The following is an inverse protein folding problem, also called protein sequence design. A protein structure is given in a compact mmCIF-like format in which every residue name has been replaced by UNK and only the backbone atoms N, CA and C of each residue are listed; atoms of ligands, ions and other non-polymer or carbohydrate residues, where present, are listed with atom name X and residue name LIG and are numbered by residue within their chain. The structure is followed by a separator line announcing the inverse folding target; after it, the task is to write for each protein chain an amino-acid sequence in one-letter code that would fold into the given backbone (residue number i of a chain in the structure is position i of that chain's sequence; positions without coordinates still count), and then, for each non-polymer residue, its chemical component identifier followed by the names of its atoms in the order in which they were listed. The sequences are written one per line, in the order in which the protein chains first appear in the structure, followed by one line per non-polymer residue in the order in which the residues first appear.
data_IF_093774148264
#
_entry.id   IF_093774148264
#
_cell.length_a   1.000
_cell.length_b   1.000
_cell.length_c   1.000
_cell.angle_alpha   90.00
_cell.angle_beta   90.00
_cell.angle_gamma   90.00
#
_symmetry.space_group_name_H-M   'P 1'
#
loop_
_entity.id
_entity.type
_entity.pdbx_description
1 polymer ?
#
# COMPACT_ATOMS: atom_id res chain seq x y z
N UNK A 1 29.26 25.09 22.68
CA UNK A 1 28.34 24.83 21.70
C UNK A 1 29.03 24.85 20.44
N UNK A 2 29.77 24.12 19.96
CA UNK A 2 29.96 24.12 18.54
C UNK A 2 28.70 24.04 17.07
N UNK A 3 28.57 24.93 16.47
CA UNK A 3 27.90 25.10 15.26
C UNK A 3 27.87 23.87 14.47
N UNK A 4 27.02 22.97 14.50
CA UNK A 4 26.86 22.09 13.53
C UNK A 4 27.18 22.84 12.13
N UNK A 5 28.34 21.66 11.20
CA UNK A 5 28.74 21.92 10.06
C UNK A 5 27.46 21.84 8.83
N UNK A 6 27.51 23.09 8.24
CA UNK A 6 26.01 22.91 7.14
C UNK A 6 26.01 21.95 6.08
N UNK A 7 24.86 20.77 6.07
CA UNK A 7 25.16 20.17 5.29
C UNK A 7 25.54 20.89 3.58
N UNK A 8 26.94 20.29 3.02
CA UNK A 8 27.20 21.33 1.62
C UNK A 8 26.19 20.63 0.98
N UNK A 9 25.14 21.01 -0.34
CA UNK A 9 24.27 20.92 -1.02
C UNK A 9 25.43 20.77 -2.23
N UNK A 10 25.95 18.93 -2.13
CA UNK A 10 26.37 18.27 -2.91
C UNK A 10 25.98 18.42 -4.70
N UNK A 11 26.85 18.93 -5.48
CA UNK A 11 26.66 18.83 -6.69
C UNK A 11 25.65 17.55 -7.17
N UNK A 12 24.89 17.23 -7.53
CA UNK A 12 23.89 16.33 -8.37
C UNK A 12 24.90 15.65 -9.36
N UNK A 13 25.62 14.84 -8.92
CA UNK A 13 26.68 14.29 -9.88
C UNK A 13 25.76 13.19 -10.20
N UNK A 14 25.88 13.47 -12.41
CA UNK A 14 25.09 12.57 -12.84
C UNK A 14 25.65 11.13 -12.59
N UNK A 15 24.77 10.25 -12.40
CA UNK A 15 25.24 8.22 -12.19
C UNK A 15 26.08 8.16 -13.12
N UNK A 16 26.95 7.33 -13.51
CA UNK A 16 27.62 6.95 -14.73
C UNK A 16 26.20 6.18 -15.53
N UNK A 17 26.73 5.73 -17.03
CA UNK A 17 25.56 5.31 -18.04
C UNK A 17 25.42 4.21 -17.62
N UNK A 18 25.57 3.46 -17.56
CA UNK A 18 25.66 2.10 -17.20
C UNK A 18 24.47 1.78 -15.81
N UNK A 19 24.80 2.76 -15.08
CA UNK A 19 24.27 2.72 -13.53
C UNK A 19 22.75 3.73 -13.66
N UNK A 20 22.74 4.34 -14.81
CA UNK A 20 21.66 5.04 -15.02
C UNK A 20 20.72 4.17 -15.91
N UNK A 21 21.63 3.56 -16.61
CA UNK A 21 20.53 2.62 -17.51
C UNK A 21 19.54 1.40 -16.82
N UNK A 22 20.73 1.31 -15.48
CA UNK A 22 19.70 -0.10 -14.75
C UNK A 22 18.67 0.83 -13.52
N UNK A 23 18.49 2.34 -13.45
CA UNK A 23 17.76 2.68 -12.61
C UNK A 23 16.80 2.95 -13.05
N UNK A 24 17.07 3.50 -14.78
CA UNK A 24 15.72 3.57 -15.95
C UNK A 24 15.23 2.47 -15.82
N UNK A 25 15.91 0.87 -16.21
CA UNK A 25 15.01 -0.35 -16.28
C UNK A 25 14.17 -0.48 -15.40
N UNK A 26 14.57 -0.53 -13.89
CA UNK A 26 13.90 -0.67 -12.48
C UNK A 26 12.69 0.08 -12.24
N UNK A 27 13.29 0.95 -12.76
CA UNK A 27 12.04 2.73 -12.78
C UNK A 27 10.88 2.17 -13.86
N UNK A 28 11.02 1.05 -14.73
CA UNK A 28 10.12 0.45 -15.78
C UNK A 28 9.25 -0.55 -15.77
N UNK A 29 10.37 -1.17 -14.83
CA UNK A 29 9.66 -2.26 -14.09
C UNK A 29 9.06 -2.01 -12.75
N UNK A 30 8.74 -1.45 -12.27
CA UNK A 30 7.81 -0.46 -11.03
C UNK A 30 7.09 -0.22 -11.72
N UNK A 31 7.08 1.13 -12.44
CA UNK A 31 5.69 1.37 -13.43
C UNK A 31 4.92 0.26 -13.84
N UNK A 32 5.47 -0.70 -14.70
CA UNK A 32 4.62 -1.27 -15.38
C UNK A 32 3.83 -2.32 -14.71
N UNK A 33 4.53 -2.80 -13.91
CA UNK A 33 4.35 -3.76 -12.92
C UNK A 33 2.94 -3.63 -11.94
N UNK A 34 2.93 -2.45 -11.55
CA UNK A 34 2.14 -1.66 -10.72
C UNK A 34 1.15 -0.54 -11.77
N UNK A 35 0.94 -0.85 -12.57
CA UNK A 35 0.04 -0.25 -13.38
C UNK A 35 -1.30 -1.14 -13.68
N UNK A 36 -2.14 -1.48 -12.69
CA UNK A 36 -3.18 -2.14 -13.01
C UNK A 36 -4.44 -1.38 -13.68
N UNK A 37 -4.62 -1.51 -15.11
CA UNK A 37 -5.64 -0.66 -15.85
C UNK A 37 -6.46 -1.18 -14.99
N UNK A 38 -7.19 -2.34 -14.80
CA UNK A 38 -8.67 -3.08 -14.06
C UNK A 38 -9.06 -2.14 -13.13
N UNK A 39 -7.98 -1.45 -12.48
CA UNK A 39 -8.19 -0.91 -10.81
C UNK A 39 -9.31 -0.12 -10.99
N UNK A 40 -10.23 1.17 -11.58
CA UNK A 40 -11.12 1.99 -11.64
C UNK A 40 -12.30 0.87 -12.14
N UNK A 41 -12.25 0.03 -12.59
CA UNK A 41 -13.79 -0.88 -13.03
C UNK A 41 -14.01 -2.04 -12.60
N UNK A 42 -12.69 -2.88 -11.71
CA UNK A 42 -12.76 -4.36 -11.29
C UNK A 42 -14.00 -4.96 -10.87
N UNK A 43 -14.62 -3.91 -9.89
CA UNK A 43 -15.74 -4.10 -9.15
C UNK A 43 -16.68 -4.43 -10.47
N UNK A 44 -16.91 -3.37 -11.28
CA UNK A 44 -18.36 -3.33 -12.47
C UNK A 44 -17.90 -4.59 -13.32
N UNK A 45 -16.57 -4.94 -13.76
CA UNK A 45 -16.52 -5.84 -14.43
C UNK A 45 -17.09 -7.59 -14.09
N UNK A 46 -16.39 -7.18 -12.62
CA UNK A 46 -17.29 -8.90 -11.62
C UNK A 46 -18.30 -8.95 -11.86
N UNK A 47 -19.13 -7.88 -11.77
CA UNK A 47 -20.47 -7.89 -11.71
C UNK A 47 -21.38 -8.28 -12.51
N UNK A 48 -20.63 -7.14 -13.89
CA UNK A 48 -21.02 -8.03 -15.27
C UNK A 48 -20.82 -9.33 -15.50
N UNK A 49 -20.03 -9.99 -14.93
CA UNK A 49 -19.93 -11.53 -15.18
C UNK A 49 -20.25 -12.27 -14.46
N UNK A 50 -21.30 -11.65 -13.43
CA UNK A 50 -22.41 -12.23 -12.88
C UNK A 50 -21.91 -12.21 -11.42
N UNK A 51 -21.19 -11.83 -11.11
CA UNK A 51 -20.41 -12.32 -9.34
C UNK A 51 -21.64 -11.89 -8.77
N UNK A 52 -21.87 -11.72 -7.62
CA UNK A 52 -22.86 -11.10 -6.23
C UNK A 52 -21.43 -10.67 -5.57
N UNK A 53 -21.97 -9.06 -4.33
CA UNK A 53 -21.07 -8.96 -4.35
C UNK A 53 -20.61 -9.64 -2.83
N UNK A 54 -21.38 -10.25 -2.04
CA UNK A 54 -20.74 -11.49 -1.58
C UNK A 54 -19.62 -12.60 -2.25
N UNK A 55 -19.68 -12.62 -3.52
CA UNK A 55 -18.90 -13.53 -4.16
C UNK A 55 -17.71 -12.47 -4.19
N UNK A 56 -17.61 -11.23 -5.11
CA UNK A 56 -16.31 -10.29 -5.38
C UNK A 56 -15.91 -9.64 -4.17
N UNK A 57 -16.37 -9.77 -2.93
CA UNK A 57 -15.52 -8.93 -1.77
C UNK A 57 -15.57 -10.40 -0.76
N UNK A 58 -15.80 -11.81 -1.15
CA UNK A 58 -15.20 -12.69 -0.71
C UNK A 58 -14.02 -13.30 -1.19
N UNK A 59 -14.29 -12.60 -2.88
CA UNK A 59 -12.46 -12.98 -3.34
C UNK A 59 -11.10 -11.94 -2.88
N UNK A 60 -11.62 -10.94 -2.84
CA UNK A 60 -10.72 -9.90 -2.30
C UNK A 60 -10.52 -10.14 -0.79
N UNK A 61 -11.14 -10.38 -0.09
CA UNK A 61 -10.87 -11.09 1.55
C UNK A 61 -9.54 -12.26 1.41
N UNK A 62 -9.95 -13.35 0.23
CA UNK A 62 -8.95 -14.73 0.15
C UNK A 62 -7.61 -13.73 0.03
N UNK A 63 -7.57 -12.56 -1.46
CA UNK A 63 -6.62 -12.10 -1.94
C UNK A 63 -5.25 -11.78 -0.74
N UNK A 64 -6.41 -10.51 0.57
CA UNK A 64 -5.35 -10.26 1.29
C UNK A 64 -4.77 -11.58 2.37
N UNK A 65 -5.65 -12.43 2.69
CA UNK A 65 -5.31 -13.72 3.33
C UNK A 65 -4.13 -14.55 2.32
N UNK A 66 -3.85 -14.65 1.14
CA UNK A 66 -3.14 -15.53 0.59
C UNK A 66 -1.88 -14.58 0.28
N UNK A 67 -2.45 -13.35 0.49
CA UNK A 67 -0.78 -12.33 0.35
C UNK A 67 -0.06 -12.58 1.49
N UNK A 68 -0.65 -12.51 2.94
CA UNK A 68 -0.27 -12.61 4.14
C UNK A 68 0.37 -13.76 4.11
N UNK A 69 -0.20 -14.98 3.88
CA UNK A 69 0.67 -16.10 3.77
C UNK A 69 1.93 -16.61 3.06
N UNK A 70 1.47 -15.68 1.58
CA UNK A 70 2.81 -16.08 0.69
C UNK A 70 3.68 -15.14 0.85
N UNK A 71 3.83 -13.96 1.74
CA UNK A 71 4.79 -12.67 2.00
C UNK A 71 5.76 -13.74 2.37
N UNK A 72 5.76 -14.87 3.30
CA UNK A 72 6.85 -15.55 4.26
C UNK A 72 7.80 -16.44 3.37
N UNK A 73 7.47 -17.24 2.81
CA UNK A 73 7.81 -18.38 1.68
C UNK A 73 8.23 -17.84 0.38
N UNK A 74 7.89 -16.23 -0.07
CA UNK A 74 8.62 -16.18 -1.38
C UNK A 74 9.83 -15.20 -1.20
N UNK A 75 9.42 -14.64 0.53
CA UNK A 75 11.07 -14.22 1.09
C UNK A 75 11.98 -15.44 0.80
N UNK A 76 12.32 -16.56 1.60
CA UNK A 76 13.28 -17.57 1.57
C UNK A 76 13.14 -18.08 0.06
N UNK A 77 12.30 -17.72 -0.85
CA UNK A 77 12.41 -18.06 -2.45
C UNK A 77 13.48 -17.01 -2.89
N UNK A 78 13.33 -15.58 -2.55
CA UNK A 78 14.13 -14.65 -3.06
C UNK A 78 15.44 -14.84 -2.48
N UNK A 79 15.48 -15.42 -1.37
CA UNK A 79 17.17 -15.15 -1.18
C UNK A 79 17.93 -16.64 -1.40
N UNK A 80 17.34 -17.60 -2.23
CA UNK A 80 17.66 -18.38 -3.05
C UNK A 80 17.74 -18.54 -4.19
N UNK A 81 17.06 -17.77 -4.99
CA UNK A 81 16.91 -17.82 -7.17
C UNK A 81 17.13 -16.16 -7.04
N UNK A 82 17.72 -15.45 -6.04
CA UNK A 82 17.95 -13.68 -6.28
C UNK A 82 16.90 -13.16 -6.64
N UNK A 83 17.27 -11.73 -6.87
CA UNK A 83 16.38 -11.03 -6.74
C UNK A 83 15.23 -10.42 -7.81
N UNK A 84 16.20 -10.82 -8.99
CA UNK A 84 15.96 -10.50 -10.63
C UNK A 84 15.10 -11.65 -10.78
N UNK A 85 15.42 -13.20 -10.42
CA UNK A 85 14.63 -13.56 -10.82
C UNK A 85 13.55 -13.70 -10.33
N UNK A 86 12.93 -13.28 -9.20
CA UNK A 86 11.91 -12.90 -8.29
C UNK A 86 10.79 -12.00 -9.16
N UNK A 87 11.73 -11.09 -9.61
CA UNK A 87 11.29 -9.72 -10.28
C UNK A 87 10.25 -10.66 -11.66
N UNK A 88 11.27 -11.39 -12.45
CA UNK A 88 10.67 -12.17 -13.59
C UNK A 88 9.60 -13.16 -13.12
N UNK A 89 9.76 -14.12 -12.58
CA UNK A 89 8.45 -14.69 -11.88
C UNK A 89 7.50 -14.18 -11.55
N UNK A 90 7.52 -13.28 -10.88
CA UNK A 90 6.45 -12.21 -10.17
C UNK A 90 5.81 -11.34 -11.91
N UNK A 91 6.37 -11.15 -12.65
CA UNK A 91 5.72 -10.23 -14.04
C UNK A 91 5.34 -11.55 -14.60
N UNK A 92 6.12 -12.42 -14.98
CA UNK A 92 5.20 -13.46 -15.81
C UNK A 92 3.71 -13.92 -14.98
N UNK A 93 4.40 -13.88 -13.64
CA UNK A 93 2.76 -14.54 -12.86
C UNK A 93 1.86 -13.50 -13.26
N UNK A 94 2.35 -12.04 -13.23
CA UNK A 94 1.30 -10.77 -13.04
C UNK A 94 0.71 -10.91 -14.53
N UNK A 95 1.54 -11.44 -15.57
CA UNK A 95 0.67 -11.44 -17.26
C UNK A 95 -0.15 -12.34 -16.97
N UNK A 96 -0.07 -13.32 -16.82
CA UNK A 96 -0.61 -14.78 -16.75
C UNK A 96 -1.87 -14.39 -15.80
N UNK A 97 -2.08 -13.86 -14.66
CA UNK A 97 -2.91 -13.45 -13.64
C UNK A 97 -3.97 -12.98 -14.29
N UNK A 98 -3.72 -11.80 -15.33
CA UNK A 98 -4.46 -11.02 -15.77
C UNK A 98 -5.34 -11.42 -17.20
N UNK A 99 -5.03 -12.36 -17.96
CA UNK A 99 -5.52 -13.18 -18.56
C UNK A 99 -7.21 -14.12 -18.33
N UNK A 100 -6.58 -14.50 -17.25
CA UNK A 100 -7.56 -15.33 -16.47
C UNK A 100 -9.24 -15.02 -16.54
N UNK A 101 -9.25 -13.75 -16.10
CA UNK A 101 -10.37 -12.76 -16.03
C UNK A 101 -11.08 -13.18 -17.69
N UNK A 102 -10.23 -12.83 -18.81
CA UNK A 102 -10.49 -12.74 -19.93
C UNK A 102 -10.80 -14.35 -20.74
N UNK A 103 -10.14 -15.23 -20.43
CA UNK A 103 -10.30 -16.62 -20.69
C UNK A 103 -11.24 -16.84 -20.30
N UNK A 104 -11.73 -16.84 -18.72
CA UNK A 104 -12.99 -17.45 -18.17
C UNK A 104 -13.17 -16.41 -16.72
N UNK A 105 -14.49 -15.71 -17.47
CA UNK A 105 -14.78 -14.83 -16.49
C UNK A 105 -15.87 -14.89 -15.98
N UNK A 106 -15.37 -15.85 -14.50
CA UNK A 106 -16.06 -16.68 -13.65
C UNK A 106 -15.74 -16.53 -12.08
N UNK A 107 -16.38 -16.81 -11.24
CA UNK A 107 -16.47 -16.91 -9.62
C UNK A 107 -14.75 -17.65 -10.00
N UNK A 108 -14.49 -19.00 -10.22
CA UNK A 108 -13.43 -19.17 -10.25
C UNK A 108 -11.89 -18.76 -10.87
N UNK A 109 -12.22 -18.67 -11.79
CA UNK A 109 -11.02 -17.40 -12.91
C UNK A 109 -10.78 -15.83 -12.15
N UNK A 110 -11.94 -15.44 -11.45
CA UNK A 110 -11.26 -14.52 -10.96
C UNK A 110 -10.56 -15.03 -9.48
N UNK A 111 -11.29 -15.57 -8.62
CA UNK A 111 -10.24 -16.48 -7.03
C UNK A 111 -9.32 -16.78 -8.42
N UNK A 112 -8.87 -17.36 -8.78
CA UNK A 112 -7.40 -17.73 -9.64
C UNK A 112 -6.46 -16.33 -9.84
N UNK A 113 -7.28 -15.73 -10.87
CA UNK A 113 -6.32 -14.14 -11.10
C UNK A 113 -6.31 -13.76 -9.70
N UNK A 114 -6.88 -13.58 -8.14
CA UNK A 114 -6.53 -12.58 -7.10
C UNK A 114 -5.38 -13.23 -6.91
N UNK A 115 -5.20 -14.82 -6.79
CA UNK A 115 -4.82 -15.86 -6.05
C UNK A 115 -3.27 -15.57 -6.53
N UNK A 116 -3.39 -15.46 -8.29
CA UNK A 116 -2.13 -15.48 -8.68
C UNK A 116 -1.36 -14.24 -8.25
N UNK A 117 -2.09 -13.32 -8.53
CA UNK A 117 -2.00 -11.84 -8.83
C UNK A 117 -1.47 -11.60 -6.96
N UNK A 118 -1.77 -12.33 -5.89
CA UNK A 118 -0.95 -12.31 -4.76
C UNK A 118 0.41 -12.97 -4.61
N UNK A 119 0.52 -14.37 -5.17
CA UNK A 119 1.88 -14.57 -5.61
C UNK A 119 2.71 -13.99 -6.20
N UNK A 120 2.16 -13.29 -7.59
CA UNK A 120 3.14 -12.55 -7.95
C UNK A 120 3.37 -11.10 -7.47
N UNK A 121 2.85 -10.32 -6.36
CA UNK A 121 3.04 -9.62 -5.98
C UNK A 121 3.82 -9.61 -4.22
N UNK A 122 3.69 -10.71 -3.95
CA UNK A 122 4.45 -11.33 -3.04
C UNK A 122 5.69 -12.20 -3.50
N UNK A 123 5.87 -12.32 -4.47
CA UNK A 123 7.58 -12.67 -5.30
C UNK A 123 8.13 -11.19 -5.51
N UNK A 124 7.21 -10.19 -5.50
CA UNK A 124 7.87 -9.10 -6.37
C UNK A 124 8.34 -7.72 -4.47
N UNK A 125 7.64 -8.34 -4.02
CA UNK A 125 7.66 -7.76 -3.04
C UNK A 125 9.39 -7.24 -2.07
N UNK A 126 9.80 -6.18 -2.32
CA UNK A 126 11.10 -6.21 -1.46
C UNK A 126 11.87 -6.59 -2.57
N UNK A 127 11.96 -7.32 -3.48
CA UNK A 127 12.90 -8.17 -4.74
C UNK A 127 13.21 -6.66 -5.44
N UNK A 128 12.55 -5.92 -6.07
CA UNK A 128 12.44 -4.73 -7.05
C UNK A 128 13.70 -3.31 -6.15
N UNK A 129 13.58 -3.41 -4.89
CA UNK A 129 14.03 -2.65 -4.09
C UNK A 129 15.50 -3.01 -3.40
N UNK A 130 15.60 -4.14 -3.05
CA UNK A 130 16.71 -4.95 -2.80
C UNK A 130 17.90 -5.05 -3.99
N UNK A 131 17.22 -5.30 -5.41
CA UNK A 131 17.60 -5.66 -6.25
C UNK A 131 18.38 -4.22 -6.43
N UNK A 132 17.55 -3.12 -6.74
CA UNK A 132 18.56 -1.76 -7.11
C UNK A 132 19.88 -1.44 -5.99
N UNK A 133 19.30 -1.47 -4.50
CA UNK A 133 20.23 -1.18 -3.70
C UNK A 133 21.47 -2.24 -3.93
N UNK A 134 21.38 -3.28 -3.92
CA UNK A 134 22.72 -4.22 -4.00
C UNK A 134 23.49 -3.69 -5.40
N UNK A 135 23.13 -3.69 -6.66
CA UNK A 135 23.49 -3.06 -7.94
C UNK A 135 23.88 -1.46 -7.66
N UNK A 136 23.45 -1.03 -6.73
CA UNK A 136 24.11 0.98 -6.72
C UNK A 136 25.37 0.66 -5.55
N UNK A 137 25.03 -0.62 -4.89
CA UNK A 137 26.57 -0.51 -3.76
C UNK A 137 27.48 -1.21 -4.15
N UNK A 138 27.64 -2.23 -5.44
CA UNK A 138 28.27 -2.71 -6.08
C UNK A 138 29.13 -2.12 -7.26
N UNK A 139 28.37 -0.97 -7.19
CA UNK A 139 29.16 -0.30 -8.18
C UNK A 139 29.53 1.65 -7.65
N UNK A 140 29.29 1.86 -6.17
CA UNK A 140 29.40 2.77 -5.31
C UNK A 140 28.47 3.85 -5.59
N UNK A 141 27.45 3.66 -5.88
CA UNK A 141 26.33 5.04 -6.30
C UNK A 141 25.55 4.77 -5.32
N UNK A 142 25.40 4.39 -4.49
CA UNK A 142 24.35 4.72 -3.48
C UNK A 142 23.54 5.59 -2.86
N UNK A 143 24.26 6.32 -3.22
CA UNK A 143 23.63 8.05 -3.03
C UNK A 143 22.56 8.09 -3.79
N UNK A 144 22.12 7.96 -4.89
CA UNK A 144 20.98 7.60 -5.88
C UNK A 144 20.16 7.07 -5.62
N UNK A 145 20.21 5.90 -4.26
CA UNK A 145 18.89 4.82 -4.17
C UNK A 145 17.69 5.59 -3.83
N UNK A 146 17.97 6.74 -3.17
CA UNK A 146 16.63 7.34 -2.61
C UNK A 146 15.80 8.22 -3.38
N UNK A 147 16.58 8.64 -4.95
CA UNK A 147 16.11 9.58 -5.90
C UNK A 147 15.82 8.22 -6.92
N UNK A 148 16.31 7.19 -7.04
CA UNK A 148 16.00 6.17 -8.13
C UNK A 148 14.26 6.23 -7.78
N UNK A 149 14.60 5.28 -5.99
CA UNK A 149 13.02 5.03 -5.86
C UNK A 149 11.96 5.97 -5.47
N UNK A 150 12.43 6.64 -5.29
CA UNK A 150 11.27 8.54 -5.37
C UNK A 150 10.72 8.73 -6.64
N UNK A 151 11.56 8.44 -7.73
CA UNK A 151 11.18 8.82 -9.31
C UNK A 151 10.42 7.72 -9.35
N UNK A 152 10.85 6.23 -8.79
CA UNK A 152 9.72 5.00 -9.46
C UNK A 152 8.30 5.45 -9.18
N UNK A 153 8.18 5.81 -7.88
CA UNK A 153 6.88 6.06 -7.11
C UNK A 153 6.43 7.20 -8.27
N UNK A 154 7.00 8.59 -8.30
CA UNK A 154 6.31 9.44 -8.64
C UNK A 154 6.28 9.12 -10.64
N UNK A 155 6.90 8.48 -11.26
CA UNK A 155 6.58 7.50 -12.28
C UNK A 155 5.36 6.91 -12.23
N UNK A 156 5.04 5.61 -11.48
CA UNK A 156 3.84 4.80 -11.16
C UNK A 156 2.37 5.96 -10.75
N UNK A 157 3.08 7.09 -10.34
CA UNK A 157 1.85 7.88 -9.79
C UNK A 157 1.51 8.39 -10.69
N UNK A 158 1.86 8.54 -11.80
CA UNK A 158 1.64 9.79 -12.71
C UNK A 158 1.09 9.14 -13.73
N UNK A 159 1.80 7.45 -13.99
CA UNK A 159 1.12 6.57 -14.86
C UNK A 159 -0.35 6.62 -14.54
N UNK A 160 -0.57 6.29 -13.42
CA UNK A 160 -2.18 5.97 -12.99
C UNK A 160 -3.47 7.25 -13.68
N UNK A 161 -2.58 8.61 -13.08
CA UNK A 161 -3.73 9.76 -13.01
C UNK A 161 -3.65 9.81 -14.80
N UNK A 162 -2.64 9.41 -15.22
CA UNK A 162 -2.96 10.05 -16.98
C UNK A 162 -3.70 8.69 -18.04
N UNK A 163 -3.39 6.98 -17.26
CA UNK A 163 -3.70 5.92 -17.84
C UNK A 163 -5.44 5.64 -17.12
N UNK A 164 -5.72 5.76 -16.16
CA UNK A 164 -6.92 5.62 -15.65
C UNK A 164 -8.04 6.19 -15.65
N UNK A 165 -7.96 7.41 -16.30
CA UNK A 165 -9.48 8.24 -17.36
C UNK A 165 -9.79 7.55 -18.57
N UNK A 166 -8.98 6.91 -19.08
CA UNK A 166 -9.33 6.26 -20.63
C UNK A 166 -9.91 5.07 -19.94
N UNK A 167 -9.51 4.56 -18.86
CA UNK A 167 -9.95 3.10 -18.56
C UNK A 167 -11.51 2.98 -19.16
N UNK A 168 -12.52 3.56 -18.65
CA UNK A 168 -13.69 3.91 -18.89
C UNK A 168 -14.43 3.65 -20.33
N UNK A 169 -13.66 4.64 -21.25
CA UNK A 169 -14.05 4.54 -22.31
C UNK A 169 -13.42 2.82 -23.12
N UNK A 170 -12.11 2.88 -22.57
CA UNK A 170 -11.96 1.45 -23.35
C UNK A 170 -12.24 0.15 -23.53
N UNK A 171 -13.16 -0.12 -21.75
CA UNK A 171 -14.38 -0.71 -21.30
C UNK A 171 -15.65 -0.56 -22.71
N UNK A 172 -15.98 0.61 -23.10
CA UNK A 172 -16.71 0.44 -23.99
C UNK A 172 -16.45 0.12 -25.27
N UNK A 173 -15.63 0.46 -25.78
CA UNK A 173 -15.04 -0.29 -27.06
C UNK A 173 -14.58 -1.99 -26.73
N UNK A 174 -13.96 -2.76 -25.79
CA UNK A 174 -13.88 -4.07 -25.46
C UNK A 174 -14.29 -3.99 -23.31
N UNK A 175 -14.58 -5.24 -23.31
CA UNK A 175 -14.74 -5.21 -21.67
C UNK A 175 -13.83 -5.95 -21.04
N UNK A 176 -12.71 -6.75 -22.13
CA UNK A 176 -11.67 -7.30 -21.72
C UNK A 176 -10.81 -6.24 -21.16
N UNK A 177 -10.84 -5.00 -22.35
CA UNK A 177 -9.56 -4.76 -22.53
C UNK A 177 -8.63 -3.82 -20.96
N UNK A 178 -9.56 -3.43 -19.91
CA UNK A 178 -8.57 -3.12 -18.64
C UNK A 178 -7.36 -4.33 -18.67
N UNK A 179 -7.88 -5.46 -18.40
CA UNK A 179 -7.77 -6.56 -17.80
C UNK A 179 -6.07 -7.24 -19.56
N UNK A 180 -6.57 -6.87 -20.40
CA UNK A 180 -5.46 -7.15 -21.75
C UNK A 180 -4.14 -5.68 -21.58
N UNK A 181 -5.04 -4.86 -21.02
CA UNK A 181 -3.55 -3.71 -21.02
C UNK A 181 -2.61 -3.41 -19.89
N UNK A 182 -3.53 -4.60 -18.99
CA UNK A 182 -2.74 -4.64 -17.94
C UNK A 182 -1.83 -5.99 -17.83
N UNK A 183 -1.84 -7.37 -18.58
CA UNK A 183 -1.57 -8.08 -18.86
C UNK A 183 -0.07 -7.48 -19.64
N UNK A 184 -0.45 -6.70 -20.67
CA UNK A 184 0.56 -6.19 -21.49
C UNK A 184 1.39 -5.40 -20.84
N UNK A 185 1.35 -4.39 -19.65
CA UNK A 185 1.88 -3.65 -19.03
C UNK A 185 2.56 -4.91 -18.01
N UNK A 186 2.25 -6.06 -17.73
CA UNK A 186 3.31 -6.77 -16.99
C UNK A 186 4.74 -7.57 -17.88
N UNK A 187 4.10 -7.88 -18.76
CA UNK A 187 4.63 -7.94 -20.08
C UNK A 187 5.76 -7.73 -20.52
N UNK A 188 5.67 -5.83 -20.33
CA UNK A 188 6.46 -5.07 -20.19
C UNK A 188 7.42 -4.87 -19.10
N UNK A 189 6.65 -5.08 -18.06
CA UNK A 189 7.85 -5.02 -16.72
C UNK A 189 8.63 -6.52 -16.99
N UNK A 190 7.94 -7.46 -17.31
CA UNK A 190 8.89 -8.72 -17.77
C UNK A 190 10.11 -8.43 -18.75
N UNK A 191 9.89 -8.14 -19.50
CA UNK A 191 11.04 -7.53 -20.36
C UNK A 191 11.66 -6.32 -19.57
N UNK A 192 11.72 -5.32 -19.03
CA UNK A 192 12.58 -4.43 -18.38
C UNK A 192 13.45 -5.13 -16.93
N UNK A 193 12.50 -6.32 -16.80
CA UNK A 193 13.67 -7.47 -15.89
C UNK A 193 14.49 -8.03 -16.15
N UNK A 194 13.81 -8.88 -17.58
CA UNK A 194 14.90 -9.68 -18.29
C UNK A 194 16.01 -8.77 -18.68
N UNK A 195 16.18 -7.62 -19.17
CA UNK A 195 17.15 -6.50 -19.64
C UNK A 195 18.07 -6.23 -18.62
N UNK A 196 17.76 -6.45 -17.27
CA UNK A 196 18.32 -6.07 -16.01
C UNK A 196 19.70 -6.76 -16.11
N UNK A 197 21.20 -6.57 -15.38
CA UNK A 197 22.04 -7.17 -15.63
C UNK A 197 21.63 -8.20 -14.42
N UNK A 198 22.91 -9.34 -14.67
CA UNK A 198 22.59 -10.42 -13.37
C UNK A 198 23.86 -9.61 -12.27
N UNK A 199 23.26 -9.46 -10.88
CA UNK A 199 24.10 -9.03 -9.44
C UNK A 199 24.79 -10.27 -9.45
N UNK A 200 26.03 -10.42 -9.12
CA UNK A 200 26.75 -11.32 -8.76
C UNK A 200 26.03 -12.25 -7.34
N UNK A 201 26.08 -13.53 -7.37
CA UNK A 201 25.29 -13.54 -6.24
C UNK A 201 26.52 -13.44 -4.74
N UNK A 202 25.83 -13.01 -4.06
CA UNK A 202 26.62 -12.00 -2.58
C UNK A 202 27.47 -13.34 -2.52
N UNK A 203 28.96 -13.19 -2.76
CA UNK A 203 30.07 -14.22 -2.02
C UNK A 203 30.04 -13.67 -0.80
N UNK A 204 29.63 -15.21 -0.07
CA UNK A 204 29.85 -15.25 1.50
C UNK A 204 30.10 -13.98 1.86
N UNK A 205 29.72 -12.79 2.13
CA UNK A 205 30.96 -11.89 3.22
C UNK A 205 29.56 -11.07 3.50
N UNK A 206 29.21 -10.83 4.54
CA UNK A 206 28.76 -9.55 5.57
C UNK A 206 27.40 -9.06 5.60
N UNK A 207 26.40 -10.10 5.75
CA UNK A 207 25.38 -10.17 6.61
C UNK A 207 25.55 -11.44 7.42
N UNK A 208 25.79 -11.74 8.80
CA UNK A 208 25.82 -12.80 9.54
C UNK A 208 24.36 -13.52 8.85
N UNK A 209 24.26 -15.03 8.91
CA UNK A 209 22.99 -15.39 8.44
C UNK A 209 21.94 -14.88 9.80
N UNK A 210 21.05 -13.77 9.19
CA UNK A 210 20.02 -13.58 10.06
C UNK A 210 19.96 -14.77 10.98
N UNK A 211 20.32 -14.78 11.67
CA UNK A 211 20.19 -16.18 12.75
C UNK A 211 18.97 -17.32 12.65
N UNK A 212 19.15 -17.77 12.13
CA UNK A 212 17.73 -18.84 11.60
C UNK A 212 16.92 -18.91 12.77
N UNK A 213 15.78 -17.59 13.09
CA UNK A 213 15.32 -17.65 14.07
C UNK A 213 13.68 -18.14 13.17
N UNK A 214 13.32 -19.53 14.48
CA UNK A 214 12.32 -19.77 13.46
C UNK A 214 10.97 -18.51 13.38
N UNK A 215 10.30 -18.63 12.48
CA UNK A 215 9.09 -17.91 12.54
C UNK A 215 8.06 -17.44 13.53
N UNK A 216 8.03 -18.44 14.45
CA UNK A 216 7.35 -19.01 15.55
C UNK A 216 7.89 -17.75 16.95
N UNK A 217 9.54 -18.29 16.74
CA UNK A 217 10.27 -17.49 17.67
C UNK A 217 10.43 -15.66 17.33
N UNK A 218 10.54 -15.50 16.21
CA UNK A 218 10.50 -14.22 15.61
C UNK A 218 9.33 -13.45 15.97
N UNK A 219 7.73 -14.25 15.88
CA UNK A 219 6.84 -13.85 15.95
C UNK A 219 6.49 -13.65 17.78
N UNK A 220 7.20 -14.63 18.54
CA UNK A 220 6.94 -14.65 19.93
C UNK A 220 7.63 -13.42 20.62
N UNK A 221 9.08 -13.39 19.69
CA UNK A 221 9.87 -11.95 19.93
C UNK A 221 9.36 -10.63 19.70
N UNK A 222 8.19 -10.97 18.49
CA UNK A 222 7.35 -9.43 17.91
C UNK A 222 6.77 -8.85 19.28
N UNK A 223 5.95 -10.01 19.31
CA UNK A 223 4.44 -9.91 20.92
C UNK A 223 5.74 -9.29 22.11
N UNK A 224 6.75 -9.95 22.55
CA UNK A 224 7.25 -9.58 23.26
C UNK A 224 7.56 -8.50 23.87
N UNK A 225 8.31 -7.67 22.56
CA UNK A 225 8.12 -6.00 22.11
C UNK A 225 6.99 -5.46 22.34
N UNK A 226 6.32 -5.57 21.33
CA UNK A 226 4.77 -5.16 21.81
C UNK A 226 4.35 -5.13 23.06
N UNK A 227 4.25 -6.08 24.05
CA UNK A 227 4.38 -6.45 25.62
C UNK A 227 4.85 -5.18 26.05
N UNK A 228 6.30 -4.70 26.31
CA UNK A 228 6.98 -4.24 26.57
C UNK A 228 6.83 -2.83 26.51
N UNK A 229 6.54 -2.60 25.45
CA UNK A 229 6.64 -1.28 24.60
C UNK A 229 5.18 -0.69 24.99
N UNK A 230 5.20 0.05 26.03
CA UNK A 230 3.14 1.07 26.87
C UNK A 230 3.05 1.65 25.05
N UNK A 231 3.71 2.27 24.18
CA UNK A 231 3.16 3.01 23.36
C UNK A 231 2.99 2.64 21.97
N UNK A 232 3.69 1.35 21.55
CA UNK A 232 3.96 0.66 20.01
C UNK A 232 2.40 0.01 19.98
N UNK A 233 1.89 -0.39 20.79
CA UNK A 233 0.60 -1.40 20.28
C UNK A 233 -0.06 -0.18 20.18
N UNK A 234 -0.79 0.63 21.12
CA UNK A 234 -1.47 1.60 20.51
C UNK A 234 -1.06 2.23 19.25
N UNK A 235 -0.14 2.87 18.88
CA UNK A 235 0.19 3.41 17.44
C UNK A 235 0.14 2.14 16.64
N UNK A 236 0.44 1.27 16.93
CA UNK A 236 0.10 0.17 15.56
C UNK A 236 -1.06 0.11 15.58
N UNK A 237 -2.19 0.14 16.27
CA UNK A 237 -3.65 0.34 16.48
C UNK A 237 -4.00 1.16 15.21
N UNK A 238 -3.73 2.11 15.68
CA UNK A 238 -3.60 3.73 15.46
C UNK A 238 -3.50 3.66 13.74
N UNK A 239 -2.52 3.36 13.69
CA UNK A 239 -1.92 2.70 12.04
C UNK A 239 -2.89 1.63 11.45
N UNK A 240 -2.89 0.55 11.42
CA UNK A 240 -4.20 -0.12 11.41
C UNK A 240 -5.39 0.71 10.83
N UNK A 241 -6.13 0.79 11.65
CA UNK A 241 -6.92 1.99 11.28
C UNK A 241 -7.03 2.87 10.32
N UNK A 242 -5.93 3.29 10.15
CA UNK A 242 -6.07 4.58 9.28
C UNK A 242 -5.38 3.56 8.04
N UNK A 243 -4.45 3.09 7.74
CA UNK A 243 -4.19 2.14 6.81
C UNK A 243 -5.33 1.16 6.07
N UNK A 244 -5.81 0.66 7.06
CA UNK A 244 -7.14 -0.26 6.99
C UNK A 244 -8.77 0.92 6.26
N UNK A 245 -8.47 1.55 6.75
CA UNK A 245 -9.73 2.92 6.20
C UNK A 245 -9.37 3.68 4.54
N UNK A 246 -7.86 3.53 4.49
CA UNK A 246 -7.67 4.25 2.93
C UNK A 246 -7.97 3.19 2.15
N UNK A 247 -7.14 1.82 2.50
CA UNK A 247 -7.64 0.47 1.56
C UNK A 247 -8.26 0.36 0.91
N UNK A 248 -9.47 0.27 2.30
CA UNK A 248 -11.08 0.13 2.08
C UNK A 248 -11.63 0.86 0.92
N UNK A 249 -11.45 1.72 1.53
CA UNK A 249 -12.55 3.07 0.17
C UNK A 249 -11.43 3.03 -0.95
N UNK A 250 -10.36 3.56 -1.17
CA UNK A 250 -9.65 3.01 -2.53
C UNK A 250 -9.59 2.10 -3.15
N UNK A 251 -9.99 0.90 -2.65
CA UNK A 251 -10.13 -0.27 -3.47
C UNK A 251 -11.85 -0.50 -3.38
N UNK A 252 -12.04 -1.09 -2.24
CA UNK A 252 -12.93 -1.74 -2.10
C UNK A 252 -14.55 -0.89 -2.42
N UNK A 253 -14.71 0.49 -1.46
CA UNK A 253 -16.08 0.66 -1.31
C UNK A 253 -15.99 2.56 -2.56
N UNK A 254 -15.18 2.75 -3.03
CA UNK A 254 -15.03 3.88 -4.21
C UNK A 254 -16.42 3.35 -5.47
N UNK A 255 -15.84 2.30 -6.32
CA UNK A 255 -16.70 1.70 -6.95
C UNK A 255 -18.22 1.60 -7.01
N UNK A 256 -18.83 0.51 -6.06
CA UNK A 256 -20.15 0.42 -5.09
C UNK A 256 -20.32 1.88 -4.82
N UNK A 257 -19.82 2.83 -4.04
CA UNK A 257 -20.24 4.08 -3.63
C UNK A 257 -20.46 4.83 -5.20
N UNK A 258 -19.59 4.84 -6.01
CA UNK A 258 -19.78 5.89 -7.83
C UNK A 258 -21.61 5.86 -8.19
N UNK A 259 -21.72 4.02 -8.28
CA UNK A 259 -22.04 3.23 -8.96
C UNK A 259 -24.02 3.71 -8.22
N UNK A 260 -24.00 3.53 -6.65
CA UNK A 260 -24.98 3.86 -5.75
C UNK A 260 -25.49 5.40 -6.46
N UNK A 261 -24.48 6.39 -5.97
CA UNK A 261 -24.59 7.60 -6.46
C UNK A 261 -25.03 7.82 -8.14
N UNK A 262 -25.11 6.65 -9.12
CA UNK A 262 -25.15 7.09 -10.19
C UNK A 262 -24.10 8.04 -11.25
N UNK A 263 -23.21 7.47 -10.71
CA UNK A 263 -22.11 7.88 -11.65
C UNK A 263 -21.52 7.34 -12.94
N UNK A 264 -21.54 7.19 -13.93
CA UNK A 264 -20.85 6.22 -14.87
C UNK A 264 -20.17 5.71 -14.84
N UNK A 265 -19.77 4.51 -15.34
CA UNK A 265 -18.67 3.84 -14.96
C UNK A 265 -17.17 4.00 -16.14
N UNK A 266 -17.89 5.28 -16.93
CA UNK A 266 -16.95 5.86 -17.65
C UNK A 266 -16.03 7.01 -16.78
N UNK A 267 -16.63 7.40 -15.97
CA UNK A 267 -15.68 8.47 -14.82
C UNK A 267 -15.35 7.57 -13.93
N UNK A 268 -15.16 6.45 -13.45
CA UNK A 268 -14.67 6.01 -12.34
C UNK A 268 -13.14 6.31 -12.17
N UNK A 269 -12.60 6.12 -13.56
CA UNK A 269 -11.09 6.39 -13.77
C UNK A 269 -10.45 7.57 -13.44
N UNK A 270 -11.31 8.82 -14.21
CA UNK A 270 -11.18 9.60 -13.76
C UNK A 270 -11.01 10.14 -12.25
N UNK A 271 -12.57 9.91 -11.87
CA UNK A 271 -12.62 10.01 -10.20
C UNK A 271 -11.15 9.54 -9.73
N UNK A 272 -10.53 8.01 -9.59
CA UNK A 272 -9.61 7.68 -8.86
C UNK A 272 -8.24 8.23 -9.14
N UNK A 273 -8.65 9.17 -10.38
CA UNK A 273 -7.15 9.66 -10.65
C UNK A 273 -7.05 10.95 -9.97
N UNK A 274 -8.24 11.34 -10.28
CA UNK A 274 -8.63 12.89 -8.97
C UNK A 274 -7.81 12.62 -7.40
N UNK A 275 -8.76 11.36 -6.98
CA UNK A 275 -8.35 10.87 -5.30
C UNK A 275 -6.52 10.45 -5.32
N UNK A 276 -6.20 10.10 -6.75
CA UNK A 276 -4.53 9.74 -6.57
C UNK A 276 -3.90 11.45 -6.61
N UNK A 277 -4.37 12.80 -7.11
CA UNK A 277 -3.49 13.72 -7.41
C UNK A 277 -3.97 14.25 -5.99
N UNK A 278 -5.50 14.37 -5.50
CA UNK A 278 -5.48 14.70 -3.93
C UNK A 278 -4.67 13.86 -2.64
N UNK A 279 -4.65 12.46 -2.90
CA UNK A 279 -3.42 11.98 -2.21
C UNK A 279 -2.41 12.31 -2.14
N UNK A 280 -1.07 13.06 -3.62
CA UNK A 280 -0.57 13.07 -3.54
C UNK A 280 -0.12 14.60 -3.14
N UNK A 281 -0.98 15.69 -3.44
CA UNK A 281 -0.83 16.86 -2.40
C UNK A 281 -1.09 16.78 -1.12
N UNK A 282 -1.56 15.65 -0.94
CA UNK A 282 -1.74 15.94 1.25
C UNK A 282 -0.53 15.77 1.21
N UNK A 283 0.03 14.04 0.70
CA UNK A 283 1.56 13.73 1.35
C UNK A 283 2.47 14.95 1.03
N UNK A 284 2.52 15.67 -0.12
CA UNK A 284 3.39 16.74 -0.59
C UNK A 284 3.18 17.60 1.04
N UNK A 285 2.20 17.72 1.73
CA UNK A 285 2.15 18.75 3.11
C UNK A 285 1.82 18.81 3.93
N UNK A 286 2.82 17.28 4.29
CA UNK A 286 2.89 17.11 5.56
C UNK A 286 3.65 17.85 6.64
N UNK A 287 4.19 18.64 6.32
CA UNK A 287 5.48 19.30 7.05
C UNK A 287 4.59 20.47 7.52
N UNK A 288 3.32 20.83 7.00
CA UNK A 288 2.52 22.20 7.26
C UNK A 288 1.92 21.99 9.05
N UNK A 289 1.35 20.53 8.91
CA UNK A 289 0.63 20.68 10.36
C UNK A 289 1.72 19.97 11.29
N UNK A 290 3.09 19.51 10.60
CA UNK A 290 4.05 19.08 12.19
C UNK A 290 4.50 20.44 12.70
N UNK A 291 4.66 20.72 14.09
CA UNK A 291 5.23 21.55 14.86
C UNK A 291 4.12 22.51 15.37
N UNK A 292 3.08 21.98 15.35
CA UNK A 292 1.74 22.75 15.64
C UNK A 292 0.91 21.83 16.63
N UNK A 293 1.05 20.61 16.77
CA UNK A 293 0.61 19.42 17.56
C UNK A 293 1.55 18.51 17.62
N UNK A 294 1.46 17.50 18.06
CA UNK A 294 2.26 16.10 18.45
C UNK A 294 1.71 15.68 17.12
N UNK A 295 2.63 14.62 16.93
CA UNK A 295 2.71 13.73 15.68
C UNK A 295 0.98 12.52 15.70
N UNK A 296 0.99 12.35 17.20
CA UNK A 296 0.03 11.47 17.23
C UNK A 296 -1.83 12.19 17.62
N UNK A 297 -1.42 12.80 17.71
CA UNK A 297 -2.71 14.21 17.44
C UNK A 297 -3.36 14.74 15.70
N UNK A 298 -2.03 14.67 15.43
CA UNK A 298 -2.40 15.06 13.87
C UNK A 298 -2.84 13.71 13.45
N UNK A 299 -2.34 12.79 13.58
CA UNK A 299 -2.81 11.41 12.98
C UNK A 299 -4.52 10.98 12.96
N UNK A 300 -4.61 11.27 14.70
CA UNK A 300 -5.94 11.14 15.31
C UNK A 300 -6.74 12.19 14.51
N UNK A 301 -7.18 13.28 14.24
CA UNK A 301 -7.15 14.12 13.58
C UNK A 301 -7.95 14.11 12.00
N UNK A 302 -6.99 13.99 11.33
CA UNK A 302 -6.44 13.71 10.28
C UNK A 302 -7.82 12.15 9.48
N UNK A 303 -7.33 11.31 10.78
CA UNK A 303 -8.25 10.17 10.48
C UNK A 303 -9.76 10.10 10.79
N UNK A 304 -10.10 10.99 12.03
CA UNK A 304 -11.48 11.31 12.07
C UNK A 304 -12.02 12.13 10.80
N UNK A 305 -11.51 13.29 10.43
CA UNK A 305 -11.65 13.94 9.13
C UNK A 305 -11.92 12.73 7.64
N UNK A 306 -10.93 12.12 7.78
CA UNK A 306 -11.35 10.70 6.61
C UNK A 306 -12.31 9.87 6.89
N UNK A 307 -12.95 9.96 8.17
CA UNK A 307 -13.97 8.81 8.92
C UNK A 307 -15.45 10.03 8.43
N UNK A 308 -15.28 11.07 8.95
CA UNK A 308 -16.55 12.18 8.77
C UNK A 308 -16.76 12.33 7.04
N UNK A 309 -15.51 12.63 6.55
CA UNK A 309 -15.70 12.65 5.01
C UNK A 309 -16.15 11.67 4.20
N UNK A 310 -16.07 10.08 4.88
CA UNK A 310 -16.40 8.99 4.07
C UNK A 310 -17.91 9.19 4.37
N UNK A 311 -18.59 9.53 6.07
CA UNK A 311 -19.48 8.84 5.90
C UNK A 311 -20.98 10.44 5.23
N UNK A 312 -20.14 11.43 5.22
CA UNK A 312 -20.72 12.76 4.41
C UNK A 312 -21.01 12.33 2.73
N UNK A 313 -20.50 11.34 2.49
CA UNK A 313 -20.88 10.63 1.10
C UNK A 313 -22.12 10.02 1.21
N UNK A 314 -23.00 9.60 2.38
CA UNK A 314 -24.07 9.01 2.30
C UNK A 314 -25.47 10.53 2.35
N UNK A 315 -24.61 11.64 2.30
CA UNK A 315 -25.97 12.63 2.29
C UNK A 315 -25.40 13.66 0.82
N UNK A 316 -24.82 13.04 0.24
CA UNK A 316 -24.11 14.18 -1.47
C UNK A 316 -24.95 13.09 -2.32
N UNK A 317 -24.97 14.20 -3.14
CA UNK A 317 -25.21 13.99 -4.41
C UNK A 317 -23.97 13.32 -5.47
N UNK A 318 -24.11 12.88 -7.09
CA UNK A 318 -22.35 12.66 -7.56
C UNK A 318 -21.12 13.59 -7.36
N UNK A 319 -21.48 14.73 -7.43
CA UNK A 319 -20.20 15.67 -7.27
C UNK A 319 -19.63 15.70 -5.62
N UNK A 320 -20.75 15.84 -5.26
CA UNK A 320 -20.82 16.27 -3.64
C UNK A 320 -19.53 14.97 -3.23
N UNK A 321 -20.14 13.80 -3.81
CA UNK A 321 -19.37 12.48 -3.28
C UNK A 321 -17.78 12.39 -3.92
N UNK A 322 -17.58 13.19 -4.95
CA UNK A 322 -16.13 12.77 -5.62
C UNK A 322 -15.10 13.62 -5.00
N UNK A 323 -16.06 15.41 -4.46
CA UNK A 323 -15.26 16.16 -3.66
C UNK A 323 -14.82 15.58 -2.29
N UNK A 324 -15.50 14.68 -1.51
CA UNK A 324 -15.70 14.00 -0.20
C UNK A 324 -14.27 12.75 -0.50
N UNK A 325 -14.92 12.01 -1.26
CA UNK A 325 -13.08 10.99 -1.70
C UNK A 325 -12.18 11.42 -1.98
N UNK A 326 -12.39 12.94 -2.79
CA UNK A 326 -10.98 13.64 -2.91
C UNK A 326 -10.62 14.30 -1.65
N UNK A 327 -11.07 15.06 -0.36
CA UNK A 327 -10.64 15.26 0.64
C UNK A 327 -10.32 14.24 1.22
N UNK A 328 -10.78 12.82 1.47
CA UNK A 328 -10.42 11.64 1.98
C UNK A 328 -9.37 11.32 1.44
N UNK A 329 -8.87 11.22 0.50
CA UNK A 329 -7.62 10.76 -0.08
C UNK A 329 -6.58 11.74 0.20
N UNK A 330 -6.62 13.00 0.17
CA UNK A 330 -5.65 14.32 0.52
C UNK A 330 -5.53 14.15 2.07
N UNK A 331 -6.37 13.45 2.93
CA UNK A 331 -6.55 13.26 4.30
C UNK A 331 -5.62 12.08 4.84
N UNK A 332 -6.17 10.71 3.95
CA UNK A 332 -5.32 9.88 4.16
C UNK A 332 -3.54 9.91 3.03
N UNK A 333 -3.31 10.56 2.08
CA UNK A 333 -1.90 11.12 1.86
C UNK A 333 -1.23 12.08 3.07
N UNK A 334 -1.65 13.01 3.87
CA UNK A 334 -0.78 13.27 5.32
C UNK A 334 -0.98 12.87 6.29
N UNK A 335 -1.74 11.78 6.62
CA UNK A 335 -2.07 10.85 7.35
C UNK A 335 -0.47 9.70 7.71
N UNK A 336 -0.86 8.90 6.19
CA UNK A 336 0.30 7.71 6.05
C UNK A 336 1.91 8.26 6.52
N UNK A 337 2.58 9.20 5.83
CA UNK A 337 4.25 9.37 6.10
C UNK A 337 4.22 9.84 7.55
N UNK A 338 3.40 10.64 8.44
CA UNK A 338 2.74 10.79 9.90
C UNK A 338 3.28 9.89 10.52
N UNK A 339 1.96 8.91 10.40
CA UNK A 339 1.92 7.89 10.75
C UNK A 339 2.92 6.77 10.84
N UNK A 340 3.78 6.96 9.68
CA UNK A 340 4.80 5.56 9.54
C UNK A 340 6.15 6.00 10.30
N UNK A 341 6.02 7.49 10.15
CA UNK A 341 6.86 7.67 10.95
C UNK A 341 7.24 7.70 13.02
N UNK A 342 5.64 7.73 13.06
CA UNK A 342 5.21 7.58 14.65
C UNK A 342 5.57 5.74 15.32
N UNK A 343 5.31 5.18 13.71
CA UNK A 343 5.27 3.53 14.23
C UNK A 343 7.20 3.41 14.12
N UNK A 344 7.98 4.14 12.61
CA UNK A 344 9.17 4.20 13.51
C UNK A 344 10.08 4.70 14.09
N UNK A 345 9.52 5.61 14.95
CA UNK A 345 10.29 6.27 16.13
C UNK A 345 10.09 5.49 17.47
N UNK A 346 8.68 4.82 17.21
CA UNK A 346 8.48 3.81 18.55
C UNK A 346 9.07 2.50 18.77
N UNK A 347 9.56 2.21 17.86
CA UNK A 347 10.34 0.75 17.53
C UNK A 347 11.67 0.73 18.11
N UNK A 348 11.86 0.22 19.69
CA UNK A 348 13.23 0.19 19.99
C UNK A 348 14.29 -0.11 18.90
N UNK A 349 15.85 0.64 19.11
CA UNK A 349 16.98 0.08 18.32
C UNK A 349 16.98 -1.75 18.47
N UNK A 350 16.16 -2.52 17.33
CA UNK A 350 16.65 -3.76 17.84
C UNK A 350 16.72 -4.14 16.64
N UNK A 351 17.43 -5.36 16.26
CA UNK A 351 17.62 -6.31 14.77
C UNK A 351 16.02 -7.37 14.84
N UNK A 352 15.24 -6.83 15.41
CA UNK A 352 13.67 -7.23 15.28
C UNK A 352 12.92 -6.04 14.41
N UNK A 353 13.37 -4.34 14.52
CA UNK A 353 12.12 -3.96 13.06
C UNK A 353 11.75 -4.33 12.07
N UNK A 354 12.16 -4.80 11.53
CA UNK A 354 11.78 -5.40 9.91
C UNK A 354 10.67 -6.48 10.47
N UNK A 355 10.65 -7.30 11.54
CA UNK A 355 9.55 -8.37 12.33
C UNK A 355 8.74 -7.62 12.56
N UNK A 356 8.81 -6.59 13.26
CA UNK A 356 7.87 -5.63 14.13
C UNK A 356 6.77 -5.00 12.69
N UNK A 357 7.53 -4.75 11.71
CA UNK A 357 6.87 -3.89 10.51
C UNK A 357 6.34 -4.79 10.01
N UNK A 358 6.60 -6.51 9.65
CA UNK A 358 5.67 -7.43 9.17
C UNK A 358 4.73 -7.69 10.24
N UNK A 359 4.82 -7.52 11.13
CA UNK A 359 3.57 -8.23 11.62
C UNK A 359 2.77 -6.95 11.67
N UNK A 360 3.09 -5.74 11.76
CA UNK A 360 2.09 -4.31 11.35
C UNK A 360 1.17 -4.69 9.96
N UNK A 361 1.98 -5.45 9.14
CA UNK A 361 1.52 -5.20 7.63
C UNK A 361 0.57 -6.82 7.79
N UNK A 362 1.17 -7.34 8.58
CA UNK A 362 -0.25 -8.97 8.45
C UNK A 362 -1.55 -8.65 9.07
N UNK A 363 -1.19 -7.69 10.01
CA UNK A 363 -2.52 -7.31 11.11
C UNK A 363 -3.30 -6.60 10.43
N UNK A 364 -2.85 -5.25 9.47
CA UNK A 364 -3.37 -4.78 8.47
C UNK A 364 -4.28 -5.43 7.58
N UNK A 365 -3.43 -6.26 6.69
CA UNK A 365 -4.56 -6.91 5.86
C UNK A 365 -5.15 -8.12 6.61
N UNK A 366 -4.97 -8.77 7.56
CA UNK A 366 -5.86 -9.44 8.38
C UNK A 366 -7.45 -8.97 8.63
N UNK A 367 -7.14 -7.22 8.94
CA UNK A 367 -8.14 -6.86 9.20
C UNK A 367 -9.04 -6.42 8.10
N UNK A 368 -8.34 -6.23 6.94
CA UNK A 368 -8.81 -5.70 5.36
C UNK A 368 -9.12 -7.08 5.15
N UNK A 369 -9.23 -8.46 5.20
CA UNK A 369 -9.46 -9.39 5.04
C UNK A 369 -11.26 -9.74 5.71
N UNK A 370 -11.33 -9.22 7.03
CA UNK A 370 -12.31 -9.21 7.61
C UNK A 370 -13.65 -8.08 7.46
N UNK A 371 -13.16 -6.81 7.17
CA UNK A 371 -13.92 -6.07 6.19
C UNK A 371 -14.21 -6.06 5.38
N UNK A 372 -13.51 -6.58 4.02
CA UNK A 372 -13.91 -6.92 2.95
C UNK A 372 -15.13 -7.54 3.27
N UNK A 373 -15.13 -8.90 3.76
CA UNK A 373 -16.46 -10.02 3.82
C UNK A 373 -17.72 -9.14 4.67
N UNK A 374 -17.62 -8.15 5.53
CA UNK A 374 -18.30 -7.28 6.07
C UNK A 374 -19.18 -6.67 5.07
N UNK A 375 -18.17 -5.90 4.25
CA UNK A 375 -18.51 -4.93 2.66
C UNK A 375 -19.47 -5.88 1.72
N UNK A 376 -18.81 -7.25 1.76
CA UNK A 376 -19.90 -7.35 0.24
C UNK A 376 -20.84 -7.80 1.60
N UNK A 377 -21.53 -8.30 2.85
CA UNK A 377 -22.47 -8.48 3.06
C UNK A 377 -23.43 -7.05 3.66
N UNK A 378 -22.89 -6.01 3.80
CA UNK A 378 -23.55 -4.96 3.71
C UNK A 378 -24.21 -4.39 2.55
N UNK A 379 -23.17 -5.04 1.43
CA UNK A 379 -23.99 -4.56 -0.11
C UNK A 379 -25.02 -5.39 -0.48
N UNK A 380 -24.90 -7.03 -0.24
CA UNK A 380 -25.74 -7.98 -0.69
C UNK A 380 -26.87 -7.78 0.16
N UNK A 381 -26.99 -7.11 1.17
CA UNK A 381 -28.22 -6.20 2.17
C UNK A 381 -28.44 -4.91 1.43
N UNK A 382 -27.96 -4.69 0.36
CA UNK A 382 -28.52 -2.85 0.11
C UNK A 382 -28.25 -1.75 0.99
N UNK A 383 -27.33 -1.90 1.75
CA UNK A 383 -26.74 -0.80 2.68
C UNK A 383 -25.97 -0.48 3.06
N UNK A 384 -25.33 -0.15 1.81
CA UNK A 384 -24.09 0.30 1.64
C UNK A 384 -23.88 1.78 2.14
N UNK A 385 -25.31 2.66 2.72
CA UNK A 385 -24.90 3.94 3.54
C UNK A 385 -24.86 3.77 5.20
N UNK A 386 -25.27 2.97 5.46
CA UNK A 386 -25.08 2.08 7.09
C UNK A 386 -24.14 1.62 7.10
N UNK A 387 -22.86 0.87 6.37
CA UNK A 387 -21.62 0.35 6.10
C UNK A 387 -20.59 1.66 6.44
N UNK A 388 -21.26 2.19 5.75
CA UNK A 388 -20.09 4.14 5.59
C UNK A 388 -20.13 4.91 7.34
N UNK A 389 -21.69 4.63 7.67
CA UNK A 389 -22.20 5.84 8.61
C UNK A 389 -21.12 4.53 9.94
N UNK A 390 -21.47 3.29 9.81
CA UNK A 390 -20.91 2.09 11.03
C UNK A 390 -19.36 2.43 10.83
N UNK A 391 -18.00 2.44 9.97
CA UNK A 391 -17.63 2.21 9.48
C UNK A 391 -16.75 3.46 9.93
N UNK A 392 -17.28 4.82 9.75
CA UNK A 392 -17.12 6.08 10.36
C UNK A 392 -17.27 6.17 12.02
N UNK A 393 -18.52 5.81 12.25
CA UNK A 393 -18.34 5.83 13.96
C UNK A 393 -17.14 4.50 14.57
N UNK A 394 -17.12 3.09 14.15
CA UNK A 394 -16.44 2.51 14.69
C UNK A 394 -14.76 3.31 14.36
N UNK A 395 -14.80 4.02 13.51
CA UNK A 395 -13.56 4.26 13.63
C UNK A 395 -13.14 5.56 14.21
N UNK A 396 -13.78 6.28 14.37
CA UNK A 396 -13.87 7.46 15.63
C UNK A 396 -13.47 7.00 16.74
N UNK A 397 -14.19 6.10 17.39
CA UNK A 397 -14.61 5.30 18.50
C UNK A 397 -13.08 4.75 18.67
N UNK A 398 -12.45 4.07 18.08
CA UNK A 398 -11.28 3.59 17.80
C UNK A 398 -10.38 4.36 18.31
N UNK A 399 -10.23 5.09 17.51
CA UNK A 399 -9.02 6.70 17.15
C UNK A 399 -9.66 7.24 18.54
N UNK A 400 -10.68 7.44 19.29
CA UNK A 400 -10.85 8.29 20.79
C UNK A 400 -10.20 7.36 21.88
N UNK A 401 -10.32 6.00 21.93
CA UNK A 401 -10.12 5.12 22.91
C UNK A 401 -8.20 5.08 22.81
N UNK A 402 -7.74 4.79 21.47
CA UNK A 402 -6.13 5.12 21.51
C UNK A 402 -5.70 6.28 21.86
N UNK A 403 -6.28 7.73 21.45
CA UNK A 403 -6.01 9.12 21.81
C UNK A 403 -6.07 9.04 23.01
N UNK A 404 -6.78 8.19 24.08
CA UNK A 404 -7.09 8.75 25.67
C UNK A 404 -5.98 8.00 26.26
N UNK A 405 -5.72 6.93 25.57
CA UNK A 405 -4.54 6.04 26.09
C UNK A 405 -3.29 6.13 26.04
N UNK A 406 -2.64 6.65 24.41
CA UNK A 406 -1.96 7.86 24.42
C UNK A 406 -1.12 9.00 25.26
N UNK A 407 -2.68 9.71 25.23
CA UNK A 407 -2.87 10.88 26.74
C UNK A 407 -2.60 10.42 27.76
N UNK A 408 -2.79 9.53 28.52
CA UNK A 408 -2.14 8.91 29.60
C UNK A 408 -0.96 8.90 29.48
N UNK A 409 -0.70 7.86 28.96
CA UNK A 409 0.69 7.20 28.61
C UNK A 409 1.66 8.53 28.56
N UNK A 410 1.47 9.85 27.84
CA UNK A 410 2.33 10.89 27.93
C UNK A 410 2.41 11.72 29.09
N UNK A 411 1.24 11.70 29.75
CA UNK A 411 1.67 12.44 31.19
C UNK A 411 1.95 11.92 32.19
N UNK A 412 1.94 10.39 32.15
CA UNK A 412 2.46 9.58 32.88
C UNK A 412 3.85 9.74 33.17
N UNK A 413 4.54 9.60 31.97
CA UNK A 413 6.09 9.84 31.25
C UNK A 413 6.40 11.04 31.59
N UNK A 414 6.12 12.26 31.41
CA UNK A 414 6.51 13.18 32.27
C UNK A 414 6.41 13.50 33.62
N UNK A 415 5.41 12.93 34.04
CA UNK A 415 5.35 12.67 35.96
C UNK A 415 6.96 12.18 36.39
N UNK A 416 6.88 10.90 35.73
CA UNK A 416 8.47 10.42 36.11
C UNK A 416 9.83 11.01 35.60
N UNK A 417 9.99 12.01 35.09
CA UNK A 417 10.77 12.55 34.83
C UNK A 417 11.17 14.01 35.38
N UNK A 418 9.35 14.45 36.04
CA UNK A 418 9.51 16.08 36.62
C UNK A 418 10.01 14.82 38.48
N UNK A 419 10.15 14.02 38.88
CA UNK A 419 10.06 13.63 40.07
C UNK A 419 11.13 12.42 40.47
N UNK A 420 12.65 12.77 39.16
CA UNK A 420 13.67 11.98 39.34
C UNK A 420 14.65 13.73 40.32
N UNK A 421 15.05 13.12 41.36
CA UNK A 421 15.66 14.40 41.97
C UNK A 421 17.40 14.57 41.81
#
# INVERSE_FOLDING_TARGET
MPISPRTRVTRRVRPPAPVLRVIRLNNGFQLLFNLLWWMPVFYQYQRQAGLSDSQIFGIQSVYYVAFCLLEIPTGFIADRMGQRRCMQLGAAAMTAANLLPVASPSFAGFMAHFLAIAAARSLVSGASSAYLYEYLHEHGAEGHYIQAEGTARALGLWAKIVCWPLVGVLMHVRHEAPYVLTALSALGSLACSSALPAIAAPRGGGHPPAERVGLLDSARRAARVLGTSRSLGPLMVQGVAVFTLARICQVNLFQPLLLEKGLPVADHGAVLSAMTVAEAIGSARTGWLRGRLSDSTVVTVISVVMALTLAATTLSGGLGTILFLCAFAAAAGLAYPVQRNLINAAIPATPYRATLLSVESIIDRGVCAVVALAVGAYLAADRLDALLVHAAAGTCLLLLVVGVVLGRLRRDGVRRTAGQP
#
